data_IF_300209887961
#
_entry.id   IF_300209887961
#
_cell.length_a   1.000
_cell.length_b   1.000
_cell.length_c   1.000
_cell.angle_alpha   90.00
_cell.angle_beta   90.00
_cell.angle_gamma   90.00
#
_symmetry.space_group_name_H-M   'P 1'
#
loop_
_entity.id
_entity.type
_entity.pdbx_description
1 polymer ?
#
# COMPACT_ATOMS: atom_id res chain seq x y z
N UNK A 1 8.68 4.50 -12.74
CA UNK A 1 7.78 3.97 -12.07
C UNK A 1 8.90 3.43 -11.24
N UNK A 2 8.49 3.46 -9.82
CA UNK A 2 9.09 2.84 -8.65
C UNK A 2 8.46 1.25 -8.67
N UNK A 3 9.41 0.31 -8.52
CA UNK A 3 9.22 -1.15 -8.45
C UNK A 3 9.46 -1.53 -7.13
N UNK A 4 8.07 -2.50 -6.69
CA UNK A 4 8.40 -2.84 -5.26
C UNK A 4 9.82 -3.88 -4.78
N UNK A 5 10.28 -3.44 -4.03
CA UNK A 5 11.46 -4.61 -3.81
C UNK A 5 10.88 -5.53 -2.48
N UNK A 6 10.54 -4.67 -1.46
CA UNK A 6 10.31 -5.52 -0.44
C UNK A 6 8.28 -5.20 0.25
N UNK A 7 7.94 -6.29 0.76
CA UNK A 7 6.37 -6.28 1.49
C UNK A 7 6.57 -6.86 2.73
N UNK A 8 6.29 -5.71 3.78
CA UNK A 8 6.51 -6.76 5.17
C UNK A 8 5.13 -6.37 6.10
N UNK A 9 4.37 -7.53 6.44
CA UNK A 9 2.60 -7.61 7.26
C UNK A 9 2.94 -8.07 8.37
N UNK A 10 3.24 -7.15 9.52
CA UNK A 10 2.89 -7.95 10.94
C UNK A 10 1.28 -8.24 11.60
N UNK A 11 1.16 -8.78 12.20
CA UNK A 11 -0.47 -8.75 12.98
C UNK A 11 -1.27 -8.64 12.01
N UNK A 12 -0.98 -9.06 11.17
CA UNK A 12 -2.63 -8.87 9.80
C UNK A 12 -3.32 -10.35 10.69
N UNK A 13 -4.38 -10.50 10.71
CA UNK A 13 -5.23 -11.30 11.21
C UNK A 13 -6.51 -11.47 10.36
N UNK A 14 -6.88 -12.41 9.38
CA UNK A 14 -8.15 -12.32 8.56
C UNK A 14 -8.55 -13.90 8.89
N UNK A 15 -9.60 -13.95 8.23
CA UNK A 15 -10.60 -15.65 8.09
C UNK A 15 -11.33 -15.29 9.55
N UNK A 16 -11.63 -14.26 10.41
CA UNK A 16 -12.16 -14.29 11.44
C UNK A 16 -11.35 -14.69 12.72
N UNK A 17 -9.98 -14.54 12.28
CA UNK A 17 -8.99 -14.79 13.36
C UNK A 17 -8.54 -16.01 13.15
N UNK A 18 -8.85 -16.67 11.98
CA UNK A 18 -8.40 -18.21 11.95
C UNK A 18 -6.71 -18.10 11.53
N UNK A 19 -6.34 -17.49 10.60
CA UNK A 19 -5.22 -16.98 10.10
C UNK A 19 -4.19 -15.44 10.19
N UNK A 20 -3.18 -15.48 10.07
CA UNK A 20 -2.28 -14.66 10.47
C UNK A 20 -1.29 -14.35 9.93
N UNK A 21 -0.47 -13.15 9.41
CA UNK A 21 0.74 -13.13 9.30
C UNK A 21 1.47 -12.22 10.51
N UNK A 22 2.08 -13.00 11.28
CA UNK A 22 2.89 -12.82 12.56
C UNK A 22 3.75 -11.42 12.08
N UNK A 23 4.91 -11.80 11.43
CA UNK A 23 5.88 -10.63 10.76
C UNK A 23 6.48 -11.59 9.32
N UNK A 24 6.05 -11.34 8.63
CA UNK A 24 6.44 -12.17 6.88
C UNK A 24 6.88 -10.60 5.96
N UNK A 25 8.01 -11.44 5.58
CA UNK A 25 8.92 -10.18 4.96
C UNK A 25 8.50 -11.40 3.47
N UNK A 26 7.97 -10.43 2.15
CA UNK A 26 8.08 -11.11 0.90
C UNK A 26 8.98 -9.74 0.21
N UNK A 27 10.35 -10.57 -0.49
CA UNK A 27 11.10 -10.46 -0.95
C UNK A 27 11.01 -10.50 -2.73
N UNK A 28 10.96 -9.10 -3.18
CA UNK A 28 11.32 -9.05 -4.65
C UNK A 28 12.64 -8.57 -5.54
N UNK A 29 13.41 -8.06 -4.61
CA UNK A 29 14.27 -7.53 -4.72
C UNK A 29 14.44 -6.43 -6.17
N UNK A 30 13.14 -5.69 -6.53
CA UNK A 30 12.49 -5.25 -7.62
C UNK A 30 13.02 -5.54 -8.62
N UNK A 31 12.80 -6.41 -8.67
CA UNK A 31 12.32 -7.56 -10.11
C UNK A 31 10.62 -8.32 -10.38
N UNK A 32 10.08 -8.65 -10.71
CA UNK A 32 9.03 -9.45 -11.20
C UNK A 32 8.91 -10.53 -10.56
N UNK A 33 8.09 -10.91 -9.00
CA UNK A 33 7.79 -11.87 -8.44
C UNK A 33 6.59 -12.84 -8.89
N UNK A 34 5.92 -13.68 -8.74
CA UNK A 34 4.85 -14.58 -8.22
C UNK A 34 5.00 -15.04 -6.90
N UNK A 35 3.96 -14.78 -6.43
CA UNK A 35 3.52 -15.36 -5.09
C UNK A 35 2.40 -16.78 -5.33
N UNK A 36 3.20 -17.60 -4.67
CA UNK A 36 2.07 -18.82 -5.76
C UNK A 36 1.57 -18.85 -3.81
N UNK A 37 0.24 -18.92 -3.40
CA UNK A 37 -0.60 -19.16 -2.27
C UNK A 37 -1.51 -20.57 -2.48
N UNK A 38 -2.08 -21.41 -2.00
CA UNK A 38 -2.70 -22.43 -1.58
C UNK A 38 -4.42 -21.59 -2.00
N UNK A 39 -5.64 -22.31 -2.24
CA UNK A 39 -6.63 -21.76 -1.92
C UNK A 39 -6.96 -21.48 -0.49
N UNK A 40 -7.68 -20.43 -0.29
CA UNK A 40 -7.34 -19.70 1.45
C UNK A 40 -6.68 -19.37 2.32
N UNK A 41 -5.32 -19.28 1.29
CA UNK A 41 -3.86 -19.15 1.81
C UNK A 41 -3.74 -17.51 1.74
N UNK A 42 -4.84 -16.65 1.81
CA UNK A 42 -4.84 -15.15 1.72
C UNK A 42 -4.45 -14.00 0.39
N UNK A 43 -5.00 -14.27 -1.05
CA UNK A 43 -4.50 -13.87 -1.95
C UNK A 43 -4.95 -12.74 -1.65
N UNK A 44 -6.42 -12.42 -1.14
CA UNK A 44 -7.19 -11.17 -1.59
C UNK A 44 -6.96 -9.98 -0.10
N UNK A 45 -6.36 -10.76 0.59
CA UNK A 45 -5.68 -10.04 1.82
C UNK A 45 -4.56 -9.50 1.80
N UNK A 46 -3.61 -10.29 1.00
CA UNK A 46 -2.03 -10.39 0.52
C UNK A 46 -2.56 -8.61 -0.41
N UNK A 47 -3.41 -8.70 -1.39
CA UNK A 47 -3.67 -7.75 -2.49
C UNK A 47 -4.04 -6.50 -1.53
N UNK A 48 -5.05 -6.40 -1.02
CA UNK A 48 -6.12 -5.34 -0.19
C UNK A 48 -4.75 -4.71 1.18
N UNK A 49 -4.02 -5.60 1.38
CA UNK A 49 -3.09 -4.86 2.36
C UNK A 49 -1.84 -4.29 1.95
N UNK A 50 -1.50 -4.48 0.62
CA UNK A 50 -0.72 -3.65 -0.55
C UNK A 50 -1.18 -2.62 -0.65
N UNK A 51 -2.74 -2.57 -1.46
CA UNK A 51 -3.44 -1.75 -1.36
C UNK A 51 -3.27 -0.47 -0.29
N UNK A 52 -3.99 -0.90 1.08
CA UNK A 52 -3.58 0.07 2.29
C UNK A 52 -2.68 0.51 2.49
N UNK A 53 -1.32 0.14 1.84
CA UNK A 53 -0.14 1.29 1.95
C UNK A 53 0.15 2.30 0.85
N UNK A 54 -0.83 2.35 0.00
CA UNK A 54 -0.98 3.17 -0.72
C UNK A 54 -1.98 4.11 -0.71
N UNK A 55 -3.22 3.59 -0.72
CA UNK A 55 -4.54 4.00 -0.80
C UNK A 55 -5.34 3.31 0.33
N UNK A 56 -4.95 4.26 1.86
CA UNK A 56 -5.57 3.88 3.14
C UNK A 56 -6.72 3.64 3.15
N UNK A 57 -7.86 2.77 3.44
CA UNK A 57 -9.68 2.52 3.15
C UNK A 57 -9.41 2.32 2.55
N UNK A 58 -9.04 2.32 0.78
CA UNK A 58 -9.81 1.65 -0.38
C UNK A 58 -10.82 0.28 -0.33
N UNK A 59 -11.69 0.22 -1.04
CA UNK A 59 -12.25 -0.84 -1.13
C UNK A 59 -11.93 -1.59 -2.41
N UNK A 60 -12.07 -2.85 -1.89
CA UNK A 60 -11.56 -3.72 -2.88
C UNK A 60 -13.01 -4.84 -3.32
N UNK A 61 -13.30 -4.46 -4.50
CA UNK A 61 -14.99 -4.62 -4.36
C UNK A 61 -15.88 -3.98 -3.92
N UNK A 62 -16.89 -4.80 -2.84
CA UNK A 62 -17.90 -4.45 -2.13
C UNK A 62 -16.88 -4.31 -0.85
N UNK A 63 -15.88 -5.33 -0.79
CA UNK A 63 -15.28 -5.33 0.82
C UNK A 63 -14.37 -4.43 1.03
N UNK A 64 -14.70 -3.88 2.46
CA UNK A 64 -14.26 -2.89 3.24
C UNK A 64 -12.86 -3.49 3.59
N UNK A 65 -11.73 -2.95 3.82
CA UNK A 65 -10.39 -3.23 5.06
C UNK A 65 -10.78 -4.05 6.18
N UNK A 66 -12.08 -3.13 6.75
CA UNK A 66 -12.71 -3.81 7.87
C UNK A 66 -13.05 -5.13 7.67
N UNK A 67 -13.22 -5.50 6.94
CA UNK A 67 -14.81 -6.56 6.60
C UNK A 67 -13.34 -8.01 6.29
N UNK A 68 -11.91 -7.48 5.68
CA UNK A 68 -10.87 -8.52 5.44
C UNK A 68 -10.29 -8.66 6.32
N UNK A 69 -9.90 -7.76 7.61
CA UNK A 69 -8.43 -8.11 8.36
C UNK A 69 -9.48 -7.85 9.61
N UNK A 70 -8.98 -8.32 10.82
CA UNK A 70 -9.45 -8.83 11.70
C UNK A 70 -8.72 -8.00 12.85
N UNK A 71 -8.94 -6.61 13.48
CA UNK A 71 -8.49 -6.08 13.51
C UNK A 71 -9.00 -5.60 15.29
N UNK A 72 -8.96 -7.06 16.38
CA UNK A 72 -9.41 -7.09 17.55
C UNK A 72 -9.16 -6.20 18.43
N UNK A 73 -7.88 -6.50 19.32
CA UNK A 73 -6.96 -5.91 20.57
C UNK A 73 -5.64 -5.16 19.89
N UNK A 74 -5.28 -5.49 18.79
CA UNK A 74 -3.96 -4.94 18.47
C UNK A 74 -3.75 -4.50 17.13
N UNK A 75 -3.22 -3.28 16.72
CA UNK A 75 -3.32 -3.11 15.10
C UNK A 75 -2.11 -3.81 14.42
N UNK A 76 -2.82 -3.89 13.19
CA UNK A 76 -1.79 -4.47 12.14
C UNK A 76 -0.53 -3.79 11.46
N UNK A 77 -0.01 -3.83 11.07
CA UNK A 77 1.45 -3.02 10.41
C UNK A 77 1.66 -3.45 9.37
N UNK A 78 1.32 -2.64 7.86
CA UNK A 78 1.75 -2.85 6.67
C UNK A 78 3.09 -1.84 6.29
N UNK A 79 4.10 -2.99 5.70
CA UNK A 79 5.02 -1.90 4.75
C UNK A 79 5.27 -2.35 3.20
N UNK A 80 5.54 -1.42 2.54
CA UNK A 80 5.89 -1.77 1.35
C UNK A 80 7.56 -0.97 1.02
N UNK A 81 8.20 -1.35 0.64
CA UNK A 81 9.38 -0.59 -0.17
C UNK A 81 9.38 -0.75 -1.31
N UNK A 82 9.63 0.42 -2.23
CA UNK A 82 10.08 0.98 -3.34
C UNK A 82 10.96 1.34 -3.77
N UNK A 83 11.62 0.77 -4.98
CA UNK A 83 13.10 1.00 -5.25
C UNK A 83 12.56 2.61 -6.47
N UNK A 84 13.17 3.83 -5.45
CA UNK A 84 12.86 4.81 -6.55
C UNK A 84 14.12 5.13 -7.48
N UNK A 85 15.31 4.94 -6.90
CA UNK A 85 15.87 5.17 -7.82
C UNK A 85 17.28 4.24 -7.66
N UNK A 86 17.68 3.72 -9.02
CA UNK A 86 18.87 2.39 -9.22
C UNK A 86 20.30 3.30 -8.90
N UNK A 87 20.32 4.41 -9.54
CA UNK A 87 21.77 5.14 -9.65
C UNK A 87 21.55 6.65 -8.58
N UNK A 88 22.03 6.98 -7.76
CA UNK A 88 22.10 6.13 -6.89
C UNK A 88 21.05 5.41 -6.76
N UNK A 89 20.93 4.17 -5.62
CA UNK A 89 20.39 3.38 -4.94
C UNK A 89 19.32 3.75 -4.10
N UNK A 90 18.20 4.26 -4.23
CA UNK A 90 17.33 4.98 -3.11
C UNK A 90 16.33 4.09 -3.14
N UNK A 91 15.24 4.12 -1.77
CA UNK A 91 13.76 3.37 -1.40
C UNK A 91 13.37 4.10 -0.82
N UNK A 92 12.08 4.58 -0.88
CA UNK A 92 10.92 4.53 -0.59
C UNK A 92 10.06 4.10 0.12
N UNK A 93 9.90 3.86 1.69
CA UNK A 93 9.06 3.00 2.36
C UNK A 93 7.59 3.81 2.72
N UNK A 94 6.74 3.23 2.62
CA UNK A 94 5.16 3.50 3.06
C UNK A 94 4.73 2.50 3.73
N UNK A 95 4.54 2.89 5.14
CA UNK A 95 4.06 2.38 5.80
C UNK A 95 2.65 2.66 6.71
N UNK A 96 1.60 1.44 7.00
CA UNK A 96 0.74 1.64 7.80
C UNK A 96 0.51 1.23 9.04
N UNK A 97 -0.46 1.67 9.66
CA UNK A 97 -0.30 1.18 11.04
C UNK A 97 -2.05 1.23 11.36
N UNK A 98 -2.96 0.08 11.27
CA UNK A 98 -4.06 0.04 10.68
C UNK A 98 -4.70 -1.00 12.36
N UNK A 99 -5.80 0.26 12.94
CA UNK A 99 -6.36 -0.34 14.18
C UNK A 99 -7.86 0.30 14.21
N UNK A 100 -8.57 -0.28 15.54
CA UNK A 100 -9.62 0.04 15.67
C UNK A 100 -9.58 1.87 16.38
N UNK A 101 -10.63 2.53 16.18
CA UNK A 101 -10.75 3.76 16.92
C UNK A 101 -12.16 3.62 17.74
N UNK A 102 -13.01 4.60 18.15
CA UNK A 102 -14.05 4.86 18.21
C UNK A 102 -15.49 4.59 17.25
N UNK A 103 -14.80 4.96 16.26
CA UNK A 103 -15.32 5.58 15.05
C UNK A 103 -15.57 4.23 14.03
N UNK A 104 -14.70 3.47 14.43
CA UNK A 104 -14.51 2.15 13.32
C UNK A 104 -12.96 2.13 13.23
N UNK A 105 -12.30 1.48 12.02
CA UNK A 105 -10.80 1.33 11.13
C UNK A 105 -10.44 2.83 11.15
N UNK A 106 -9.09 2.60 11.70
CA UNK A 106 -8.62 4.17 11.39
C UNK A 106 -6.93 3.50 11.10
N UNK A 107 -5.96 4.67 10.83
CA UNK A 107 -4.69 4.33 10.13
C UNK A 107 -3.77 5.45 10.70
N UNK A 108 -2.12 5.38 10.96
CA UNK A 108 -1.40 6.09 10.92
C UNK A 108 -0.85 5.77 9.62
N UNK A 109 -0.57 6.69 8.44
CA UNK A 109 0.45 6.51 7.49
C UNK A 109 1.88 7.50 7.71
N UNK A 110 3.25 6.38 7.18
CA UNK A 110 4.60 6.97 6.94
C UNK A 110 5.00 6.41 6.35
N UNK A 111 6.19 7.54 5.91
CA UNK A 111 6.69 7.38 4.81
C UNK A 111 8.15 8.01 4.84
N UNK A 112 9.12 7.22 4.51
CA UNK A 112 10.51 7.34 4.80
C UNK A 112 11.45 7.20 3.35
N UNK A 113 12.33 7.81 2.95
CA UNK A 113 13.15 7.75 1.75
C UNK A 113 14.60 7.76 2.37
N UNK A 114 15.48 6.82 2.24
CA UNK A 114 16.71 6.03 2.42
C UNK A 114 17.84 5.53 1.80
N UNK A 115 18.72 5.18 1.83
CA UNK A 115 19.98 4.70 1.14
C UNK A 115 19.86 2.99 1.44
N UNK A 116 20.81 2.12 0.80
CA UNK A 116 20.96 0.70 1.33
C UNK A 116 21.75 0.73 2.40
N UNK A 117 21.16 0.18 3.39
CA UNK A 117 22.09 -0.48 4.71
C UNK A 117 21.51 0.42 5.75
N UNK A 118 20.72 1.68 5.50
CA UNK A 118 19.61 2.27 6.62
C UNK A 118 19.32 1.53 7.61
N UNK A 119 19.38 1.78 9.12
CA UNK A 119 19.55 1.02 9.94
C UNK A 119 17.12 1.04 10.22
N UNK A 120 17.19 2.73 9.79
CA UNK A 120 15.50 2.79 10.09
C UNK A 120 14.53 2.03 8.27
N UNK A 121 15.34 1.06 7.90
CA UNK A 121 14.61 0.06 7.00
C UNK A 121 13.45 -0.30 6.77
N UNK A 122 12.97 -0.78 5.81
CA UNK A 122 12.00 -1.94 6.09
C UNK A 122 11.94 -2.94 7.36
N UNK A 123 13.03 -3.37 7.62
CA UNK A 123 13.59 -4.29 8.48
C UNK A 123 13.60 -3.90 9.76
N UNK A 124 14.14 -2.68 9.84
CA UNK A 124 14.40 -1.42 11.12
C UNK A 124 13.05 -0.95 12.00
N UNK A 125 11.84 -1.20 11.03
CA UNK A 125 10.56 -0.88 11.40
C UNK A 125 10.03 -1.79 13.05
N UNK A 126 9.78 -0.62 14.00
CA UNK A 126 9.76 -1.39 15.58
C UNK A 126 8.48 -1.81 14.82
N UNK A 127 8.06 -2.62 14.65
CA UNK A 127 6.49 -3.39 14.47
C UNK A 127 6.34 -4.57 15.52
N UNK A 128 6.97 -4.84 15.58
CA UNK A 128 7.56 -5.99 16.54
C UNK A 128 8.18 -5.44 18.06
N UNK A 129 7.74 -5.97 18.71
CA UNK A 129 8.74 -5.88 20.31
C UNK A 129 8.80 -6.98 21.14
N UNK A 130 10.24 -6.61 21.60
CA UNK A 130 10.50 -8.05 22.14
C UNK A 130 10.08 -7.46 24.18
N UNK A 131 9.57 -8.92 24.63
CA UNK A 131 9.17 -8.81 25.67
C UNK A 131 9.98 -9.46 26.60
N UNK A 132 11.15 -9.43 27.95
CA UNK A 132 11.58 -9.53 28.68
C UNK A 132 10.76 -10.91 29.61
N UNK A 133 11.50 -11.41 28.97
CA UNK A 133 10.75 -12.95 29.31
C UNK A 133 9.62 -13.67 29.27
N UNK A 134 9.05 -13.03 27.81
CA UNK A 134 7.70 -13.52 27.57
C UNK A 134 8.02 -13.59 25.15
N UNK A 135 6.98 -14.07 25.37
CA UNK A 135 6.61 -13.96 23.76
C UNK A 135 6.85 -12.74 22.82
N UNK A 136 7.38 -12.33 22.05
CA UNK A 136 7.32 -10.89 21.46
C UNK A 136 5.62 -11.05 20.47
N UNK A 137 5.41 -9.57 20.94
CA UNK A 137 4.11 -8.53 20.42
C UNK A 137 3.98 -7.70 19.72
N UNK A 138 3.52 -7.75 18.92
CA UNK A 138 3.42 -6.59 18.03
C UNK A 138 2.95 -5.23 18.83
N UNK A 139 3.90 -3.75 18.20
CA UNK A 139 3.98 -2.80 19.22
C UNK A 139 2.40 -2.22 18.77
N UNK A 140 2.28 -1.60 19.94
CA UNK A 140 0.51 -0.70 19.87
C UNK A 140 0.25 0.58 19.11
N UNK A 141 -0.46 0.93 18.27
CA UNK A 141 -0.97 2.11 17.90
C UNK A 141 0.05 3.38 18.50
N UNK A 142 0.15 3.30 19.89
CA UNK A 142 0.98 4.51 20.75
C UNK A 142 2.77 4.69 19.65
N UNK A 143 2.68 3.47 20.38
CA UNK A 143 4.51 2.83 20.57
C UNK A 143 4.53 3.52 18.46
N UNK A 144 3.98 2.98 17.60
CA UNK A 144 4.04 3.65 16.72
C UNK A 144 3.94 4.87 16.28
N UNK A 145 2.59 5.51 17.01
CA UNK A 145 2.39 7.20 16.46
C UNK A 145 3.94 7.48 17.50
N UNK A 146 4.33 7.33 18.37
CA UNK A 146 5.82 7.98 18.89
C UNK A 146 7.25 7.27 18.13
N UNK A 147 7.26 6.34 17.05
CA UNK A 147 7.94 6.29 16.48
C UNK A 147 7.93 6.90 15.29
N UNK A 148 6.92 7.03 14.66
CA UNK A 148 6.58 8.20 13.21
C UNK A 148 6.44 9.41 13.76
N UNK A 149 6.22 10.20 15.06
CA UNK A 149 6.77 11.75 15.06
C UNK A 149 7.93 11.63 15.63
N UNK A 150 8.85 10.89 15.99
CA UNK A 150 10.09 10.69 16.41
C UNK A 150 10.82 10.98 15.00
N UNK A 151 10.97 10.06 13.78
CA UNK A 151 11.40 9.82 12.71
C UNK A 151 10.90 11.48 11.89
N UNK A 152 10.00 11.95 12.30
CA UNK A 152 9.05 13.01 11.22
C UNK A 152 9.83 14.43 11.58
N UNK A 153 10.83 14.30 12.98
CA UNK A 153 10.83 15.40 13.83
C UNK A 153 12.82 15.49 13.54
N UNK A 154 13.23 13.82 13.21
CA UNK A 154 14.77 13.58 13.51
C UNK A 154 15.31 13.85 12.54
N UNK A 155 14.80 13.41 11.09
CA UNK A 155 14.58 13.12 9.78
C UNK A 155 14.26 13.50 8.85
N UNK A 156 14.67 14.31 7.46
CA UNK A 156 14.35 15.40 7.22
C UNK A 156 13.27 14.59 5.72
N UNK A 157 13.31 13.43 5.82
CA UNK A 157 12.95 12.45 4.30
C UNK A 157 11.75 11.36 4.68
N UNK A 158 11.10 11.89 6.68
CA UNK A 158 10.14 11.20 7.64
C UNK A 158 9.28 12.12 7.86
N UNK A 159 8.13 11.29 6.76
CA UNK A 159 6.80 12.46 7.12
C UNK A 159 6.04 11.21 7.61
N UNK A 160 5.17 11.71 8.59
CA UNK A 160 3.64 10.88 9.12
C UNK A 160 2.86 11.82 9.24
N UNK A 161 1.87 11.26 8.34
CA UNK A 161 0.39 11.51 8.17
C UNK A 161 -0.95 11.06 8.85
N UNK A 162 -1.58 11.89 9.32
CA UNK A 162 -3.48 11.32 9.54
C UNK A 162 -3.97 11.34 8.17
N UNK A 163 -3.98 12.08 7.97
CA UNK A 163 -5.06 12.82 6.42
C UNK A 163 -4.43 11.65 5.16
N UNK A 164 -5.32 10.88 4.61
CA UNK A 164 -5.30 9.98 3.24
C UNK A 164 -5.27 11.07 2.57
N UNK A 165 -5.56 11.99 2.51
CA UNK A 165 -5.54 12.99 1.08
C UNK A 165 -4.02 13.35 1.04
N UNK A 166 -3.63 13.97 2.31
CA UNK A 166 -1.91 14.56 2.25
C UNK A 166 -1.23 13.58 1.83
N UNK A 167 -1.06 12.28 2.54
CA UNK A 167 -0.51 11.37 2.08
C UNK A 167 -0.36 10.72 0.76
N UNK A 168 -1.40 10.53 0.24
CA UNK A 168 -1.50 9.98 -0.98
C UNK A 168 -1.16 11.25 -1.67
N UNK A 169 -1.36 12.82 -1.59
CA UNK A 169 -0.23 13.67 -2.81
C UNK A 169 0.87 13.79 -2.05
N UNK A 170 1.87 13.19 -1.36
CA UNK A 170 2.41 13.09 -0.84
C UNK A 170 3.16 11.71 -1.42
N UNK A 171 2.78 11.08 -1.90
CA UNK A 171 3.37 9.67 -2.53
C UNK A 171 3.44 9.90 -4.12
N UNK A 172 2.52 10.67 -4.45
CA UNK A 172 2.28 11.06 -6.18
C UNK A 172 3.10 11.86 -6.35
N UNK A 173 3.39 13.08 -5.89
CA UNK A 173 4.55 14.24 -5.75
C UNK A 173 5.86 13.91 -5.91
N UNK A 174 6.22 12.67 -4.70
CA UNK A 174 7.53 12.39 -4.66
C UNK A 174 8.00 11.20 -4.94
N UNK A 175 7.04 10.33 -4.53
CA UNK A 175 7.39 8.67 -5.05
C UNK A 175 6.86 8.43 -6.69
N UNK A 176 6.42 9.02 -7.25
CA UNK A 176 5.65 8.99 -8.39
C UNK A 176 5.00 7.41 -7.99
N UNK A 177 3.80 7.31 -7.12
CA UNK A 177 3.21 6.06 -6.71
C UNK A 177 1.70 6.91 -7.17
N UNK A 178 1.36 6.90 -8.25
CA UNK A 178 -0.10 7.47 -9.17
C UNK A 178 -1.06 6.85 -8.56
N UNK A 179 -1.99 7.98 -7.76
CA UNK A 179 -3.26 7.57 -7.11
C UNK A 179 -3.85 6.99 -8.34
N UNK A 180 -4.15 7.12 -9.39
CA UNK A 180 -5.30 6.41 -10.53
C UNK A 180 -4.87 5.31 -10.81
N UNK A 181 -3.89 5.15 -11.00
CA UNK A 181 -3.61 3.53 -11.64
C UNK A 181 -3.15 2.52 -10.51
N UNK A 182 -3.15 2.84 -8.90
CA UNK A 182 -3.80 2.14 -8.02
C UNK A 182 -4.86 1.76 -7.95
N UNK A 183 -5.88 3.17 -8.14
CA UNK A 183 -7.08 2.65 -7.90
C UNK A 183 -8.05 1.71 -9.32
N UNK A 184 -7.16 2.01 -10.30
CA UNK A 184 -7.54 0.99 -11.45
C UNK A 184 -6.94 -0.42 -11.28
N UNK A 185 -5.61 -0.77 -10.31
CA UNK A 185 -5.41 -1.83 -9.69
C UNK A 185 -6.23 -2.92 -9.04
N UNK A 186 -7.22 -1.48 -7.81
CA UNK A 186 -8.29 -1.87 -7.12
C UNK A 186 -9.35 -2.73 -7.43
N UNK A 187 -9.45 -1.75 -8.69
CA UNK A 187 -10.67 -2.15 -9.58
C UNK A 187 -11.10 -3.38 -10.92
N UNK A 188 -9.63 -3.71 -11.14
CA UNK A 188 -9.34 -5.23 -11.65
C UNK A 188 -9.40 -6.01 -10.33
N UNK A 189 -8.52 -5.84 -9.41
CA UNK A 189 -8.63 -6.80 -8.35
C UNK A 189 -10.12 -7.09 -7.31
N UNK A 190 -10.85 -6.20 -7.87
CA UNK A 190 -12.28 -6.60 -7.19
C UNK A 190 -13.04 -7.27 -7.87
N UNK A 191 -13.06 -7.53 -8.88
CA UNK A 191 -13.40 -8.43 -9.93
C UNK A 191 -12.89 -10.14 -9.19
N UNK A 192 -13.60 -10.40 -8.48
CA UNK A 192 -12.85 -11.74 -7.45
C UNK A 192 -12.56 -13.16 -8.68
N UNK A 193 -11.78 -12.72 -9.42
CA UNK A 193 -11.33 -13.94 -10.47
C UNK A 193 -12.14 -13.84 -12.03
N UNK A 194 -12.72 -12.72 -12.05
CA UNK A 194 -13.64 -12.17 -13.23
C UNK A 194 -13.11 -11.26 -13.88
N UNK A 195 -11.79 -11.71 -14.76
CA UNK A 195 -11.15 -10.52 -15.72
C UNK A 195 -12.51 -10.07 -16.99
N UNK A 196 -13.11 -11.42 -17.00
CA UNK A 196 -14.71 -11.49 -17.27
C UNK A 196 -15.69 -10.00 -17.05
N UNK A 197 -15.41 -9.38 -15.61
CA UNK A 197 -16.64 -8.89 -14.63
C UNK A 197 -15.81 -7.65 -15.58
N UNK A 198 -14.87 -6.86 -15.66
CA UNK A 198 -13.35 -6.44 -15.44
C UNK A 198 -13.74 -5.74 -17.70
N UNK A 199 -14.09 -6.61 -18.53
CA UNK A 199 -14.71 -6.17 -19.84
C UNK A 199 -15.96 -6.53 -20.33
N UNK A 200 -16.79 -6.83 -18.50
CA UNK A 200 -18.15 -7.09 -19.00
C UNK A 200 -18.86 -6.07 -19.61
N UNK A 201 -19.47 -6.39 -21.20
CA UNK A 201 -19.90 -5.41 -21.57
C UNK A 201 -18.94 -4.65 -23.03
N UNK A 202 -17.55 -5.11 -22.88
CA UNK A 202 -16.86 -4.83 -24.39
C UNK A 202 -16.74 -6.49 -24.76
N UNK A 203 -17.68 -6.14 -25.77
CA UNK A 203 -17.15 -7.92 -26.44
C UNK A 203 -16.86 -7.31 -27.72
N UNK A 204 -16.30 -6.20 -27.94
CA UNK A 204 -15.51 -5.49 -29.03
C UNK A 204 -14.46 -4.81 -28.93
N UNK A 205 -13.88 -4.62 -29.85
CA UNK A 205 -12.46 -3.43 -29.24
C UNK A 205 -12.97 -1.57 -29.31
N UNK A 206 -14.25 -1.46 -30.31
CA UNK A 206 -14.99 -0.50 -30.26
C UNK A 206 -15.48 -0.40 -28.78
N UNK A 207 -15.90 -0.98 -27.97
CA UNK A 207 -16.41 -1.31 -27.11
C UNK A 207 -15.66 -0.84 -26.08
N UNK A 208 -14.34 -1.87 -26.01
CA UNK A 208 -13.58 -1.76 -25.09
C UNK A 208 -12.66 0.05 -24.79
N UNK A 209 -12.59 0.31 -26.48
CA UNK A 209 -12.17 1.93 -26.49
C UNK A 209 -12.85 2.59 -25.71
N UNK A 210 -14.45 2.82 -26.11
CA UNK A 210 -15.15 3.40 -25.60
C UNK A 210 -15.60 3.61 -24.31
N UNK A 211 -15.65 2.30 -23.28
CA UNK A 211 -16.13 2.28 -21.64
C UNK A 211 -14.95 2.11 -21.06
N UNK A 212 -13.70 1.80 -21.43
CA UNK A 212 -12.42 1.47 -20.58
C UNK A 212 -11.20 2.30 -20.74
N UNK A 213 -11.00 2.97 -22.17
CA UNK A 213 -9.96 3.20 -22.33
C UNK A 213 -10.39 4.37 -22.24
N UNK A 214 -11.52 5.53 -22.76
CA UNK A 214 -11.87 6.43 -22.93
C UNK A 214 -12.02 7.02 -21.52
N UNK A 215 -12.94 6.52 -20.87
CA UNK A 215 -13.59 6.99 -19.54
C UNK A 215 -12.28 7.17 -18.47
N UNK A 216 -11.52 6.08 -18.50
CA UNK A 216 -9.82 5.90 -17.97
C UNK A 216 -9.22 7.70 -18.35
N UNK A 217 -8.66 7.43 -19.05
CA UNK A 217 -7.77 9.13 -20.12
C UNK A 217 -8.85 10.25 -20.19
N UNK A 218 -10.23 10.06 -20.08
CA UNK A 218 -10.97 11.21 -19.34
C UNK A 218 -10.85 11.78 -17.99
N UNK A 219 -10.95 10.92 -17.04
CA UNK A 219 -11.12 10.89 -15.71
C UNK A 219 -9.52 11.05 -15.18
N UNK A 220 -8.70 10.77 -15.89
CA UNK A 220 -7.17 11.68 -15.58
C UNK A 220 -6.98 12.48 -16.20
N UNK A 221 -7.71 13.13 -17.44
CA UNK A 221 -7.51 14.46 -17.69
C UNK A 221 -8.58 15.59 -16.66
N UNK A 222 -9.66 15.06 -16.49
CA UNK A 222 -10.31 15.94 -15.37
C UNK A 222 -10.07 15.81 -13.89
N UNK A 223 -9.10 15.28 -13.81
CA UNK A 223 -7.91 15.06 -11.83
C UNK A 223 -6.95 15.97 -11.94
N UNK A 224 -6.79 16.37 -13.38
CA UNK A 224 -5.37 17.53 -13.40
C UNK A 224 -5.76 18.17 -14.59
N UNK A 225 -5.39 19.97 -14.85
CA UNK A 225 -5.50 20.55 -15.57
C UNK A 225 -4.43 20.14 -16.85
N UNK A 226 -5.21 20.10 -18.28
CA UNK A 226 -4.58 19.47 -19.56
C UNK A 226 -2.73 19.62 -19.28
N UNK A 227 -2.33 20.90 -18.58
CA UNK A 227 -0.37 20.76 -18.24
C UNK A 227 -0.06 19.44 -17.65
N UNK A 228 -1.10 18.86 -16.59
CA UNK A 228 -0.68 17.51 -16.20
C UNK A 228 -0.19 16.74 -17.19
N UNK A 229 -1.74 16.57 -17.59
CA UNK A 229 -1.54 15.18 -18.65
C UNK A 229 -0.38 15.41 -19.47
N UNK A 230 -0.01 16.11 -20.10
CA UNK A 230 1.35 16.77 -21.18
C UNK A 230 2.26 16.31 -20.23
N UNK A 231 2.68 16.32 -19.03
CA UNK A 231 3.80 16.45 -18.29
C UNK A 231 4.16 15.22 -17.71
N UNK A 232 3.24 14.29 -17.33
CA UNK A 232 2.62 13.21 -16.78
C UNK A 232 2.82 12.15 -18.00
N UNK A 233 2.34 12.35 -19.55
CA UNK A 233 2.98 11.60 -20.55
C UNK A 233 4.25 11.69 -21.12
N UNK A 234 4.98 12.92 -20.81
CA UNK A 234 6.43 13.10 -21.55
C UNK A 234 6.94 12.49 -20.09
N UNK A 235 6.78 12.32 -18.86
CA UNK A 235 7.46 11.66 -17.82
C UNK A 235 7.71 10.15 -17.65
N UNK A 236 6.58 10.15 -18.70
CA UNK A 236 6.09 8.25 -18.94
C UNK A 236 7.48 7.86 -19.96
N UNK A 237 7.60 8.87 -20.68
CA UNK A 237 8.88 8.28 -22.05
C UNK A 237 10.10 8.57 -21.87
N UNK A 238 10.35 9.53 -20.78
CA UNK A 238 12.11 8.96 -20.41
C UNK A 238 12.20 7.72 -19.45
#
# INVERSE_FOLDING_TARGET
>A
MPAISRIRFTNLVFENGAKRYNDVIFQFDSYNGVILLENGGGKTVLVQAVLQTVLPHTLLGERKAKDTFALENSPAHLAVEWLISDRPRRYALTAVTLFHSKQGMDSYKYVYEYEPGDEHSLEGLPFVREVPNGPSRPSSKEEMADYYQYMSRNHLNAHYFTINREYQSYLEDNFKIINSEWKSVARINAAEGAVEGFFAGCSTTTQLVNQLLIPTVEEALAGGGTKDFVETFERQRE
#
